data_IF_823125573872
#
_entry.id   IF_823125573872
#
_cell.length_a   1.000
_cell.length_b   1.000
_cell.length_c   1.000
_cell.angle_alpha   90.00
_cell.angle_beta   90.00
_cell.angle_gamma   90.00
#
_symmetry.space_group_name_H-M   'P 1'
#
loop_
_entity.id
_entity.type
_entity.pdbx_description
1 polymer ?
#
# COMPACT_ATOMS: atom_id res chain seq x y z
N UNK A 1 -0.86 12.51 -30.25
CA UNK A 1 0.05 11.37 -30.05
C UNK A 1 1.85 11.90 -30.06
N UNK A 2 1.95 12.78 -30.06
CA UNK A 2 3.00 13.07 -29.73
C UNK A 2 3.56 13.61 -28.33
N UNK A 3 2.27 14.33 -28.25
CA UNK A 3 2.12 14.90 -26.62
C UNK A 3 1.51 14.11 -25.49
N UNK A 4 0.99 12.97 -25.50
CA UNK A 4 0.67 12.06 -24.84
C UNK A 4 1.93 10.97 -24.57
N UNK A 5 2.72 10.53 -25.55
CA UNK A 5 3.94 10.15 -25.34
C UNK A 5 4.53 10.94 -24.40
N UNK A 6 5.17 12.09 -24.40
CA UNK A 6 5.87 13.00 -23.72
C UNK A 6 5.04 13.11 -22.16
N UNK A 7 3.71 13.43 -21.95
CA UNK A 7 3.02 12.76 -20.66
C UNK A 7 3.34 12.13 -19.97
N UNK A 8 3.42 10.55 -20.70
CA UNK A 8 3.48 9.26 -20.00
C UNK A 8 5.34 9.14 -19.65
N UNK A 9 6.34 9.93 -20.29
CA UNK A 9 7.23 9.67 -20.11
C UNK A 9 8.08 10.48 -18.96
N UNK A 10 7.11 11.85 -18.59
CA UNK A 10 7.32 12.56 -17.69
C UNK A 10 6.81 11.61 -16.31
N UNK A 11 5.35 11.14 -16.42
CA UNK A 11 4.91 10.71 -15.36
C UNK A 11 5.95 9.29 -14.96
N UNK A 12 6.14 8.72 -15.93
CA UNK A 12 7.42 7.47 -15.54
C UNK A 12 8.54 8.13 -15.02
N UNK A 13 8.46 9.23 -15.60
CA UNK A 13 10.35 9.78 -14.67
C UNK A 13 9.70 10.38 -13.38
N UNK A 14 8.81 10.39 -13.16
CA UNK A 14 8.14 11.39 -11.66
C UNK A 14 8.24 9.93 -11.00
N UNK A 15 7.63 8.99 -11.21
CA UNK A 15 7.53 7.47 -10.22
C UNK A 15 8.97 6.81 -10.18
N UNK A 16 9.83 7.29 -11.51
CA UNK A 16 11.20 6.50 -11.12
C UNK A 16 12.01 7.38 -10.02
N UNK A 17 11.81 8.53 -9.93
CA UNK A 17 12.01 9.51 -9.23
C UNK A 17 11.35 9.31 -7.45
N UNK A 18 10.17 8.94 -7.12
CA UNK A 18 9.75 8.42 -6.22
C UNK A 18 10.15 7.11 -5.66
N UNK A 19 10.57 6.19 -6.67
CA UNK A 19 11.13 5.04 -6.25
C UNK A 19 12.20 5.02 -5.63
N UNK A 20 13.41 6.33 -6.28
CA UNK A 20 14.45 6.23 -5.98
C UNK A 20 14.53 6.97 -4.44
N UNK A 21 14.20 7.96 -4.21
CA UNK A 21 13.73 8.54 -2.81
C UNK A 21 13.08 7.84 -1.67
N UNK A 22 11.67 6.83 -2.06
CA UNK A 22 11.09 5.89 -0.67
C UNK A 22 12.60 4.69 -0.59
N UNK A 23 13.46 4.52 -1.44
CA UNK A 23 14.38 3.13 -1.33
C UNK A 23 15.45 4.10 -0.67
N UNK A 24 15.94 5.48 -1.24
CA UNK A 24 16.49 5.94 -0.18
C UNK A 24 16.59 6.68 0.98
N UNK A 25 15.32 6.75 1.55
CA UNK A 25 14.61 6.79 2.49
C UNK A 25 14.36 5.47 3.36
N UNK A 26 14.77 4.62 3.05
CA UNK A 26 14.09 3.06 3.37
C UNK A 26 14.43 2.38 4.74
N UNK A 27 13.58 2.68 5.92
CA UNK A 27 13.70 1.59 7.01
C UNK A 27 12.84 0.99 7.45
N UNK A 28 12.72 -0.07 8.52
CA UNK A 28 11.53 -0.60 9.06
C UNK A 28 11.43 -0.33 10.27
N UNK A 29 10.24 0.31 10.95
CA UNK A 29 10.08 0.37 12.13
C UNK A 29 10.26 -0.63 13.18
N UNK A 30 10.53 -0.67 14.40
CA UNK A 30 10.81 -1.01 15.46
C UNK A 30 9.40 -2.30 15.89
N UNK A 31 8.35 -1.42 15.73
CA UNK A 31 6.81 -1.68 15.93
C UNK A 31 6.26 -2.47 14.64
N UNK A 32 6.87 -2.98 14.07
CA UNK A 32 6.39 -3.83 12.69
C UNK A 32 7.26 -4.59 13.19
N UNK A 33 8.26 -5.18 13.55
CA UNK A 33 8.88 -6.37 14.56
C UNK A 33 7.68 -7.37 15.36
N UNK A 34 6.75 -6.54 16.14
CA UNK A 34 5.82 -6.99 16.85
C UNK A 34 4.73 -8.43 15.75
N UNK A 35 4.46 -7.72 14.23
CA UNK A 35 3.88 -8.32 13.23
C UNK A 35 4.39 -9.63 13.01
N UNK A 36 6.13 -8.91 12.47
CA UNK A 36 7.08 -9.75 11.61
C UNK A 36 7.55 -10.98 12.55
N UNK A 37 7.34 -10.86 14.27
CA UNK A 37 7.60 -12.00 15.04
C UNK A 37 6.39 -12.76 14.89
N UNK A 38 5.57 -12.50 14.77
CA UNK A 38 4.18 -13.51 14.49
C UNK A 38 4.39 -14.13 13.11
N UNK A 39 4.76 -13.64 11.98
CA UNK A 39 4.77 -13.86 10.71
C UNK A 39 5.83 -15.26 10.91
N UNK A 40 7.25 -14.96 11.37
CA UNK A 40 8.21 -15.50 11.59
C UNK A 40 7.92 -17.17 12.39
N UNK A 41 6.68 -16.90 13.56
CA UNK A 41 6.07 -18.15 13.99
C UNK A 41 5.58 -18.82 13.05
N UNK A 42 4.63 -18.36 12.48
CA UNK A 42 3.49 -18.72 11.89
C UNK A 42 4.27 -19.94 10.58
N UNK A 43 5.51 -19.41 9.80
CA UNK A 43 6.63 -20.11 9.73
C UNK A 43 7.19 -20.78 9.32
N UNK A 44 7.56 -21.07 11.24
CA UNK A 44 8.34 -21.79 12.08
C UNK A 44 7.00 -22.83 12.21
N UNK A 45 6.05 -22.74 12.01
CA UNK A 45 4.99 -23.93 12.45
C UNK A 45 4.49 -23.49 14.06
N UNK A 46 4.29 -22.51 14.60
CA UNK A 46 4.01 -22.24 15.73
C UNK A 46 2.47 -21.82 15.83
N UNK A 47 2.28 -20.97 14.19
CA UNK A 47 1.15 -20.83 14.41
C UNK A 47 1.27 -18.60 14.55
N UNK A 48 -0.01 -18.34 14.11
CA UNK A 48 -0.34 -17.03 14.01
C UNK A 48 -0.19 -16.32 15.68
N UNK A 49 0.54 -16.68 16.51
CA UNK A 49 0.94 -16.01 17.59
C UNK A 49 2.41 -15.63 18.08
N UNK A 50 2.32 -14.45 18.85
CA UNK A 50 3.49 -13.73 19.32
C UNK A 50 4.48 -14.56 20.41
N UNK A 51 3.73 -15.17 21.25
CA UNK A 51 4.67 -15.78 22.00
C UNK A 51 4.05 -17.67 22.12
N UNK A 52 4.67 -18.56 21.13
CA UNK A 52 4.10 -20.07 21.02
C UNK A 52 3.47 -20.68 21.90
N UNK A 53 3.65 -20.51 23.80
CA UNK A 53 3.20 -20.95 24.91
C UNK A 53 1.46 -19.90 24.60
N UNK A 54 1.77 -19.08 24.38
CA UNK A 54 0.41 -18.44 24.70
C UNK A 54 -0.28 -17.61 23.58
N UNK A 55 -2.49 -17.72 23.29
CA UNK A 55 -2.60 -17.95 22.37
C UNK A 55 -3.05 -16.80 22.44
N UNK A 56 -2.57 -15.50 22.08
CA UNK A 56 -2.89 -14.19 21.70
C UNK A 56 -2.40 -13.51 20.25
N UNK A 57 -3.75 -12.73 20.01
CA UNK A 57 -3.11 -12.12 18.61
C UNK A 57 -2.19 -10.80 19.08
N UNK A 58 -1.01 -10.53 18.84
CA UNK A 58 0.12 -9.39 18.62
C UNK A 58 -0.64 -8.37 17.49
N UNK A 59 -0.57 -8.50 16.42
CA UNK A 59 -0.76 -7.91 15.42
C UNK A 59 -2.57 -6.94 14.89
N UNK A 60 -2.32 -5.49 15.13
CA UNK A 60 -3.65 -4.91 14.70
C UNK A 60 -4.14 -4.71 13.67
N UNK A 61 -3.49 -5.29 12.39
CA UNK A 61 -3.29 -5.26 10.95
C UNK A 61 -3.51 -6.66 10.08
N UNK A 62 -4.82 -7.45 10.17
CA UNK A 62 -4.87 -8.57 9.90
C UNK A 62 -4.67 -9.03 8.40
N UNK A 63 -4.97 -8.19 7.64
CA UNK A 63 -4.91 -8.00 6.37
C UNK A 63 -3.77 -7.68 5.89
N UNK A 64 -2.50 -6.70 6.57
CA UNK A 64 -1.04 -6.33 5.98
C UNK A 64 -0.38 -7.83 6.54
N UNK A 65 -0.58 -8.30 7.86
CA UNK A 65 0.25 -9.46 8.49
C UNK A 65 -0.30 -10.53 7.61
N UNK A 66 -1.09 -10.89 6.92
CA UNK A 66 -0.85 -11.83 6.02
C UNK A 66 -0.66 -11.72 4.73
N UNK A 67 -0.04 -10.34 3.63
CA UNK A 67 0.62 -9.96 2.97
C UNK A 67 2.27 -10.01 3.72
N UNK A 68 2.61 -9.79 4.87
CA UNK A 68 3.83 -10.23 4.88
C UNK A 68 4.45 -11.29 5.58
N UNK A 69 3.28 -12.25 5.54
CA UNK A 69 3.24 -13.49 5.49
C UNK A 69 3.62 -14.19 4.21
N UNK A 70 2.90 -14.35 3.55
CA UNK A 70 3.44 -14.45 1.78
C UNK A 70 4.68 -13.41 1.75
N UNK A 71 4.98 -11.99 1.17
CA UNK A 71 6.23 -11.60 1.12
C UNK A 71 7.24 -12.44 1.88
N UNK A 72 7.63 -12.53 3.56
CA UNK A 72 8.47 -13.05 4.06
C UNK A 72 8.83 -14.73 3.35
N UNK A 73 7.87 -15.57 3.48
CA UNK A 73 7.65 -16.50 3.17
C UNK A 73 8.80 -16.76 1.27
N UNK A 74 8.15 -15.81 0.57
CA UNK A 74 8.78 -15.62 -0.72
C UNK A 74 10.31 -15.01 -0.71
N UNK A 75 10.77 -14.15 0.09
CA UNK A 75 11.91 -13.48 0.20
C UNK A 75 12.81 -14.09 1.17
N UNK A 76 12.61 -14.45 2.39
CA UNK A 76 12.91 -15.42 3.41
C UNK A 76 13.81 -14.31 4.46
N UNK A 77 13.47 -12.96 4.20
CA UNK A 77 14.06 -12.20 5.41
C UNK A 77 12.93 -11.11 5.46
N UNK A 78 12.91 -10.71 7.10
CA UNK A 78 11.34 -9.88 7.28
C UNK A 78 11.65 -8.72 7.37
N UNK A 79 12.97 -7.81 7.40
CA UNK A 79 13.48 -6.97 6.82
C UNK A 79 13.36 -6.15 5.39
N UNK A 80 13.91 -7.32 4.34
CA UNK A 80 13.21 -6.96 3.16
C UNK A 80 12.19 -7.36 2.24
N UNK A 81 11.07 -8.40 3.03
CA UNK A 81 10.01 -8.55 2.75
C UNK A 81 8.84 -7.37 3.52
N UNK A 82 9.13 -6.96 4.53
CA UNK A 82 8.43 -5.85 4.90
C UNK A 82 8.55 -4.67 4.25
N UNK A 83 9.77 -3.96 4.00
CA UNK A 83 10.65 -3.19 3.09
C UNK A 83 10.15 -2.75 1.64
N UNK A 84 10.08 -3.90 1.13
CA UNK A 84 10.37 -4.69 -0.10
C UNK A 84 8.18 -4.14 -0.60
N UNK A 85 7.58 -4.57 0.44
CA UNK A 85 5.98 -5.09 0.33
C UNK A 85 5.27 -3.85 0.31
N UNK A 86 6.23 -2.55 1.14
CA UNK A 86 5.62 -1.35 1.64
C UNK A 86 5.73 -0.56 0.32
N UNK A 87 6.95 -0.90 -0.24
CA UNK A 87 7.84 -0.01 -1.55
C UNK A 87 6.94 -0.37 -2.94
N UNK A 88 6.67 -1.71 -2.46
CA UNK A 88 5.77 -2.52 -3.96
C UNK A 88 4.61 -1.50 -3.99
N UNK A 89 3.72 -1.46 -2.63
CA UNK A 89 2.52 -0.99 -2.91
C UNK A 89 2.23 0.28 -3.06
N UNK A 90 2.91 0.95 -2.05
CA UNK A 90 3.26 2.64 -2.57
C UNK A 90 3.38 3.03 -3.75
N UNK A 91 4.23 2.29 -4.50
CA UNK A 91 4.47 2.20 -5.99
C UNK A 91 3.45 1.99 -7.18
N UNK A 92 3.00 1.17 -6.78
CA UNK A 92 1.79 0.77 -7.58
C UNK A 92 0.34 1.31 -7.54
N UNK A 93 0.10 1.83 -6.12
CA UNK A 93 -1.05 2.81 -5.74
C UNK A 93 -0.47 3.84 -6.63
N UNK A 94 0.57 4.84 -6.48
CA UNK A 94 0.99 5.88 -7.24
C UNK A 94 0.95 5.72 -8.79
N UNK A 95 1.25 5.04 -9.43
CA UNK A 95 1.17 4.79 -10.72
C UNK A 95 -0.87 3.94 -11.18
N UNK A 96 -1.44 3.56 -10.30
CA UNK A 96 -2.65 3.19 -10.40
C UNK A 96 -3.39 4.65 -10.76
N UNK A 97 -2.96 6.03 -9.69
CA UNK A 97 -3.53 7.07 -9.24
C UNK A 97 -2.93 7.66 -10.57
N UNK A 98 -1.80 7.80 -10.99
CA UNK A 98 -1.03 8.03 -12.37
C UNK A 98 -1.62 8.09 -13.64
N UNK A 99 -2.16 7.02 -13.89
CA UNK A 99 -2.61 5.86 -15.39
C UNK A 99 -4.24 5.43 -14.82
N UNK A 100 -5.12 6.28 -14.69
CA UNK A 100 -6.78 6.03 -14.45
C UNK A 100 -6.81 5.16 -15.48
N UNK A 101 -7.56 4.17 -15.77
CA UNK A 101 -8.30 3.29 -16.87
C UNK A 101 -9.65 4.57 -17.31
N UNK A 102 -9.36 5.19 -17.76
CA UNK A 102 -10.67 6.18 -17.96
C UNK A 102 -9.20 6.87 -19.39
N UNK A 103 -10.43 7.22 -20.58
CA UNK A 103 -10.43 7.03 -21.71
C UNK A 103 -9.84 8.35 -22.25
N UNK A 104 -10.03 9.46 -20.93
CA UNK A 104 -9.76 10.59 -21.25
C UNK A 104 -8.39 11.03 -20.60
N UNK A 105 -7.45 10.73 -21.83
CA UNK A 105 -6.24 11.11 -21.33
C UNK A 105 -5.68 12.43 -20.64
N UNK A 106 -6.40 13.16 -20.59
CA UNK A 106 -6.82 14.67 -19.98
C UNK A 106 -5.76 14.68 -18.58
N UNK A 107 -5.90 13.64 -17.52
CA UNK A 107 -5.26 13.67 -16.23
C UNK A 107 -3.98 13.89 -15.78
N UNK A 108 -3.35 13.34 -17.13
CA UNK A 108 -1.74 13.30 -16.56
C UNK A 108 -0.86 14.52 -16.25
N UNK A 109 -1.30 15.84 -16.35
CA UNK A 109 -0.73 17.11 -15.52
C UNK A 109 -0.64 17.03 -14.10
N UNK A 110 -2.28 16.55 -13.75
CA UNK A 110 -2.27 16.35 -12.46
C UNK A 110 -1.59 15.45 -11.54
N UNK A 111 -0.92 14.47 -12.64
CA UNK A 111 -0.77 13.28 -11.82
C UNK A 111 1.16 13.29 -11.50
N UNK A 112 1.67 14.40 -12.17
CA UNK A 112 2.94 14.67 -11.79
C UNK A 112 2.91 15.73 -11.01
N UNK A 113 2.37 16.53 -10.78
CA UNK A 113 2.31 17.13 -9.71
C UNK A 113 1.89 16.47 -8.45
N UNK A 114 0.79 15.91 -8.27
CA UNK A 114 0.25 14.39 -7.56
C UNK A 114 1.52 14.19 -6.71
N UNK A 115 2.54 13.17 -7.64
CA UNK A 115 3.44 12.60 -7.33
C UNK A 115 4.94 13.44 -6.66
N UNK A 116 4.59 14.94 -7.58
CA UNK A 116 5.98 15.72 -6.50
C UNK A 116 5.26 16.31 -4.96
N UNK A 117 4.37 16.19 -4.71
CA UNK A 117 3.96 16.43 -3.83
C UNK A 117 3.77 15.49 -2.53
N UNK A 118 3.89 14.16 -3.31
CA UNK A 118 4.12 13.03 -2.62
C UNK A 118 5.45 12.82 -1.95
N UNK A 119 6.10 13.01 -3.02
CA UNK A 119 8.17 13.63 -2.22
C UNK A 119 8.10 14.61 -1.57
N UNK A 120 7.41 15.45 -1.39
CA UNK A 120 7.61 16.77 -0.34
C UNK A 120 6.73 15.93 1.03
N UNK A 121 5.62 14.96 0.54
CA UNK A 121 5.16 14.73 1.96
C UNK A 121 5.93 13.56 2.58
N UNK A 122 6.98 14.18 3.85
CA UNK A 122 7.66 12.90 4.11
C UNK A 122 7.29 12.11 4.81
N UNK A 123 5.89 12.25 5.79
CA UNK A 123 5.23 11.12 6.42
C UNK A 123 4.96 10.25 5.35
N UNK A 124 4.44 10.63 4.03
CA UNK A 124 3.84 9.58 3.35
C UNK A 124 5.28 8.58 2.60
N UNK A 125 5.96 9.37 2.89
CA UNK A 125 7.84 9.13 2.09
C UNK A 125 8.58 7.80 2.85
N UNK A 126 8.46 8.65 4.50
CA UNK A 126 9.02 7.58 5.17
C UNK A 126 8.21 6.51 5.85
N UNK A 127 6.77 6.82 5.88
CA UNK A 127 6.18 5.04 6.22
C UNK A 127 5.79 4.31 5.06
N UNK A 128 6.60 4.91 3.82
CA UNK A 128 6.63 4.04 2.71
C UNK A 128 7.26 2.64 2.72
N UNK A 129 8.16 2.32 3.51
CA UNK A 129 8.72 1.05 3.95
C UNK A 129 9.05 0.67 4.96
N UNK A 130 8.42 1.05 5.81
CA UNK A 130 8.26 1.18 7.81
C UNK A 130 7.62 0.00 8.13
N UNK A 131 7.71 -0.98 7.40
CA UNK A 131 7.14 -2.35 7.55
C UNK A 131 5.61 -2.26 8.15
N UNK A 132 4.99 -1.10 8.30
CA UNK A 132 3.58 -1.09 9.01
C UNK A 132 2.15 -1.00 7.74
N UNK A 133 1.21 -1.29 7.93
CA UNK A 133 0.14 -1.06 7.99
C UNK A 133 0.14 -0.12 6.11
N UNK A 134 0.41 1.11 6.91
CA UNK A 134 0.52 2.81 5.83
C UNK A 134 0.35 2.49 4.14
N UNK A 135 1.13 1.68 3.64
CA UNK A 135 0.89 2.15 2.26
C UNK A 135 -0.42 1.18 1.65
N UNK A 136 -0.74 -0.20 2.46
CA UNK A 136 -2.14 -0.43 1.88
C UNK A 136 -3.24 0.48 2.44
N UNK A 137 -3.14 1.04 3.52
CA UNK A 137 -3.75 2.24 3.96
C UNK A 137 -4.25 3.14 3.20
N UNK A 138 -3.40 4.12 2.16
CA UNK A 138 -3.55 4.13 1.85
C UNK A 138 -4.09 4.59 -0.06
N UNK A 139 -3.74 2.82 -0.37
CA UNK A 139 -3.72 2.46 -1.66
C UNK A 139 -5.72 2.23 -1.58
N UNK A 140 -6.10 1.78 -0.21
CA UNK A 140 -7.54 1.24 0.09
C UNK A 140 -8.47 2.58 -0.31
N UNK A 141 -7.83 3.48 0.61
CA UNK A 141 -8.02 5.17 0.36
C UNK A 141 -8.25 5.44 -0.76
N UNK A 142 -7.52 5.04 -1.49
CA UNK A 142 -7.11 5.87 -3.04
C UNK A 142 -8.62 4.76 -3.67
N UNK A 143 -8.40 3.84 -4.08
CA UNK A 143 -9.34 3.16 -4.45
C UNK A 143 -10.62 3.14 -4.07
N UNK A 144 -11.24 3.55 -3.02
CA UNK A 144 -12.34 3.81 -2.24
C UNK A 144 -12.84 5.03 -2.98
N UNK A 145 -11.93 6.05 -2.52
CA UNK A 145 -12.44 7.35 -3.03
C UNK A 145 -12.58 7.79 -4.35
N UNK A 146 -11.96 6.84 -5.61
CA UNK A 146 -11.64 6.46 -6.87
C UNK A 146 -13.31 6.12 -7.00
N UNK A 147 -13.44 5.09 -6.61
CA UNK A 147 -14.88 4.06 -6.49
C UNK A 147 -16.22 5.29 -6.37
N UNK A 148 -15.93 6.09 -5.37
CA UNK A 148 -17.08 7.38 -4.75
C UNK A 148 -16.87 8.29 -6.20
N UNK A 149 -15.90 8.66 -6.56
CA UNK A 149 -15.91 9.84 -7.76
C UNK A 149 -16.27 9.22 -9.33
N UNK A 150 -16.62 7.64 -9.58
CA UNK A 150 -17.05 7.24 -10.50
C UNK A 150 -18.34 7.06 -10.59
N UNK A 151 -19.17 7.84 -9.58
CA UNK A 151 -20.82 7.89 -9.61
C UNK A 151 -21.47 7.14 -10.56
N UNK A 152 -21.16 5.60 -10.20
CA UNK A 152 -21.94 4.43 -10.67
C UNK A 152 -22.82 4.11 -9.94
N UNK A 153 -23.84 4.47 -10.06
CA UNK A 153 -25.20 3.46 -9.69
C UNK A 153 -25.02 1.95 -10.06
N UNK A 154 -24.44 1.28 -9.85
CA UNK A 154 -24.21 -0.06 -10.41
C UNK A 154 -24.27 -0.71 -8.79
N UNK A 155 -25.10 -2.31 -8.99
CA UNK A 155 -25.09 -2.99 -8.18
C UNK A 155 -23.77 -3.86 -7.65
N UNK A 156 -22.42 -4.04 -8.72
CA UNK A 156 -21.13 -4.19 -8.89
C UNK A 156 -20.34 -2.96 -8.36
N UNK A 157 -21.08 -1.90 -8.02
CA UNK A 157 -20.16 -0.98 -7.28
C UNK A 157 -20.56 -0.45 -5.68
N UNK A 158 -22.19 -1.48 -5.29
CA UNK A 158 -22.16 -1.15 -4.20
C UNK A 158 -21.22 -2.95 -3.63
N UNK A 159 -20.87 -3.88 -4.23
CA UNK A 159 -20.66 -4.54 -3.91
C UNK A 159 -18.46 -4.60 -3.88
N UNK A 160 -18.28 -3.76 -4.68
CA UNK A 160 -16.87 -3.51 -4.74
C UNK A 160 -16.59 -2.17 -3.22
N UNK A 161 -17.39 -1.77 -3.22
CA UNK A 161 -17.88 -0.35 -2.07
C UNK A 161 -17.49 -1.36 -0.62
N UNK A 162 -18.41 -2.31 -0.81
CA UNK A 162 -18.52 -2.99 0.74
C UNK A 162 -17.28 -3.90 0.53
N UNK A 163 -16.67 -4.15 -0.29
CA UNK A 163 -15.47 -4.82 -0.12
C UNK A 163 -14.32 -4.66 0.15
N UNK A 164 -13.96 -3.59 -0.58
CA UNK A 164 -13.52 -2.21 -0.45
C UNK A 164 -12.72 -1.70 1.15
N UNK A 165 -14.35 -1.46 1.88
CA UNK A 165 -14.52 -0.89 3.38
C UNK A 165 -14.32 -2.30 3.79
N UNK A 166 -14.55 -3.27 3.74
CA UNK A 166 -14.06 -4.55 4.31
C UNK A 166 -12.92 -5.09 4.73
N UNK A 167 -11.91 -4.72 3.37
CA UNK A 167 -10.52 -4.88 3.01
C UNK A 167 -9.60 -3.79 4.32
N UNK A 168 -10.11 -2.06 4.35
CA UNK A 168 -9.69 -1.50 4.76
C UNK A 168 -10.07 -1.27 6.44
N UNK A 169 -11.22 -1.78 6.46
CA UNK A 169 -11.24 -2.75 8.59
C UNK A 169 -10.41 -3.58 8.74
N UNK A 170 -10.00 -4.60 7.80
CA UNK A 170 -9.12 -5.88 8.01
C UNK A 170 -7.80 -5.45 8.13
N UNK A 171 -7.23 -4.49 7.20
CA UNK A 171 -6.11 -3.32 7.34
C UNK A 171 -5.77 -2.50 8.51
N UNK A 172 -7.28 -1.84 8.82
CA UNK A 172 -7.10 -0.66 10.09
C UNK A 172 -8.31 -0.41 10.33
N UNK A 173 -9.14 -1.16 11.73
CA UNK A 173 -10.15 -0.95 12.22
C UNK A 173 -11.34 0.44 12.32
N UNK A 174 -10.24 1.23 12.27
CA UNK A 174 -10.41 2.78 12.35
C UNK A 174 -10.92 3.36 11.48
N UNK A 175 -10.72 2.85 10.17
CA UNK A 175 -10.79 3.33 8.90
C UNK A 175 -12.66 2.99 8.50
N UNK A 176 -13.18 2.10 9.44
CA UNK A 176 -14.22 2.06 9.51
C UNK A 176 -15.55 3.13 9.70
N UNK A 177 -15.11 4.00 10.82
CA UNK A 177 -15.75 5.36 10.54
C UNK A 177 -15.47 6.31 9.29
N UNK A 178 -15.00 6.23 8.03
CA UNK A 178 -14.54 7.08 6.67
C UNK A 178 -15.86 6.92 5.73
#
# INVERSE_FOLDING_TARGET
MRTTRVHTAVVLSALAVVAVVVLRCAWVSDDAFITLRTVHNALSGYGLRFNPAERVQAYTHPLWMALLLVAHAAVGSPWYAAAGLGGLVTLVGLAALAFPPTPDGERTEGAAAALALFVDAKALVDYATSGLENPLTHLLLALFAWLLFQGGDRPADLFRTALLTALAMLNRLDLAVL
#
